data_IF_622559959777
#
_entry.id   IF_622559959777
#
_cell.length_a   1.000
_cell.length_b   1.000
_cell.length_c   1.000
_cell.angle_alpha   90.00
_cell.angle_beta   90.00
_cell.angle_gamma   90.00
#
_symmetry.space_group_name_H-M   'P 1'
#
loop_
_entity.id
_entity.type
_entity.pdbx_description
1 polymer ?
#
# COMPACT_ATOMS: atom_id res chain seq x y z
N UNK A 1 -0.59 -20.15 -0.13
CA UNK A 1 -1.92 -19.78 0.38
C UNK A 1 -2.73 -18.52 0.73
N UNK A 2 -3.19 -17.84 -0.44
CA UNK A 2 -3.25 -16.25 -0.05
C UNK A 2 -4.75 -16.06 1.08
N UNK A 3 -5.21 -15.51 1.72
CA UNK A 3 -6.28 -15.22 2.72
C UNK A 3 -6.80 -13.38 1.93
N UNK A 4 -8.11 -14.09 1.46
CA UNK A 4 -8.95 -13.06 1.04
C UNK A 4 -9.51 -11.87 2.43
N UNK A 5 -9.48 -10.71 2.67
CA UNK A 5 -10.16 -9.90 4.00
C UNK A 5 -10.99 -8.90 3.04
N UNK A 6 -12.16 -8.98 3.94
CA UNK A 6 -12.93 -7.70 3.10
C UNK A 6 -13.12 -6.76 4.35
N UNK A 7 -12.47 -5.94 3.80
CA UNK A 7 -13.22 -4.16 4.77
C UNK A 7 -14.08 -3.37 4.01
N UNK A 8 -15.03 -2.94 4.64
CA UNK A 8 -15.96 -2.57 4.45
C UNK A 8 -16.40 -2.36 2.29
N UNK A 9 -16.87 -3.18 2.23
CA UNK A 9 -17.09 -3.24 0.36
C UNK A 9 -15.20 -3.45 -0.55
N UNK A 10 -14.31 -3.81 0.07
CA UNK A 10 -13.12 -3.80 -0.60
C UNK A 10 -12.46 -5.22 -0.34
N UNK A 11 -11.91 -5.53 -0.96
CA UNK A 11 -10.85 -6.75 -1.09
C UNK A 11 -9.66 -6.56 -0.88
N UNK A 12 -9.01 -7.24 0.02
CA UNK A 12 -7.41 -7.17 0.05
C UNK A 12 -6.88 -8.64 0.35
N UNK A 13 -5.50 -8.67 0.36
CA UNK A 13 -5.04 -10.36 0.18
C UNK A 13 -4.20 -10.12 1.42
N UNK A 14 -4.03 -10.94 2.09
CA UNK A 14 -2.80 -11.55 2.89
C UNK A 14 -2.22 -12.28 2.04
N UNK A 15 -0.30 -12.18 2.35
CA UNK A 15 0.14 -12.54 1.16
C UNK A 15 1.28 -13.84 1.94
N UNK A 16 1.36 -14.85 1.83
CA UNK A 16 2.54 -15.72 2.67
C UNK A 16 3.90 -14.91 2.25
N UNK A 17 4.37 -14.56 3.33
CA UNK A 17 6.09 -13.81 3.46
C UNK A 17 7.15 -14.81 2.66
N UNK A 18 7.34 -15.98 3.20
CA UNK A 18 8.49 -16.93 2.55
C UNK A 18 7.93 -17.13 1.30
N UNK A 19 6.84 -16.99 0.13
CA UNK A 19 6.64 -17.49 -0.65
C UNK A 19 6.70 -15.88 -1.89
N UNK A 20 6.55 -14.90 -1.10
CA UNK A 20 7.42 -13.75 -1.52
C UNK A 20 8.84 -13.54 -1.40
N UNK A 21 9.14 -13.84 -1.09
CA UNK A 21 10.77 -14.13 -0.17
C UNK A 21 11.77 -15.14 -1.10
N UNK A 22 10.88 -16.36 -1.50
CA UNK A 22 11.73 -16.94 -1.77
C UNK A 22 12.15 -17.13 -3.48
N UNK A 23 10.71 -16.67 -3.85
CA UNK A 23 10.44 -16.73 -5.54
C UNK A 23 11.03 -15.44 -5.98
N UNK A 24 11.27 -14.46 -5.12
CA UNK A 24 11.59 -12.81 -5.76
C UNK A 24 12.86 -12.54 -6.39
N UNK A 25 13.48 -13.05 -6.22
CA UNK A 25 15.21 -12.75 -6.67
C UNK A 25 15.59 -14.30 -7.61
N UNK A 26 15.31 -15.50 -7.72
CA UNK A 26 15.89 -16.24 -8.03
C UNK A 26 15.30 -16.91 -9.24
N UNK A 27 13.95 -16.65 -9.45
CA UNK A 27 12.80 -17.00 -10.86
C UNK A 27 12.91 -15.74 -11.86
N UNK A 28 12.45 -14.99 -11.11
CA UNK A 28 11.72 -13.81 -12.45
C UNK A 28 13.17 -12.64 -12.74
N UNK A 29 14.36 -13.10 -12.49
CA UNK A 29 15.02 -11.52 -12.77
C UNK A 29 14.16 -9.97 -12.59
N UNK A 30 13.62 -10.15 -11.32
CA UNK A 30 13.28 -8.86 -10.40
C UNK A 30 11.90 -8.56 -10.82
N UNK A 31 11.05 -9.25 -12.21
CA UNK A 31 9.81 -8.69 -12.74
C UNK A 31 8.91 -8.87 -11.94
N UNK A 32 8.82 -9.75 -11.09
CA UNK A 32 7.79 -10.27 -10.01
C UNK A 32 7.41 -8.92 -9.24
N UNK A 33 9.06 -8.49 -8.45
CA UNK A 33 9.22 -7.39 -7.61
C UNK A 33 8.74 -6.41 -8.01
N UNK A 34 8.31 -5.53 -9.28
CA UNK A 34 7.70 -4.32 -9.40
C UNK A 34 6.28 -4.85 -9.53
N UNK A 35 5.73 -6.15 -9.87
CA UNK A 35 4.15 -6.33 -9.79
C UNK A 35 4.20 -6.08 -8.32
N UNK A 36 4.74 -6.74 -7.72
CA UNK A 36 4.47 -6.69 -6.31
C UNK A 36 4.25 -5.19 -5.77
N UNK A 37 5.33 -4.91 -5.81
CA UNK A 37 5.64 -2.91 -4.96
C UNK A 37 4.07 -2.21 -6.09
N UNK A 38 3.95 -2.84 -6.74
CA UNK A 38 2.43 -1.88 -7.27
C UNK A 38 1.34 -2.27 -6.55
N UNK A 39 1.32 -3.94 -6.21
CA UNK A 39 -0.03 -4.11 -5.65
C UNK A 39 0.04 -3.57 -3.96
N UNK A 40 1.30 -3.62 -3.66
CA UNK A 40 1.13 -3.10 -2.10
C UNK A 40 0.63 -1.78 -2.20
N UNK A 41 1.13 -0.62 -2.97
CA UNK A 41 1.08 0.55 -2.82
C UNK A 41 -0.36 0.61 -2.81
N UNK A 42 -1.10 0.30 -4.61
CA UNK A 42 -2.20 0.37 -4.51
C UNK A 42 -3.17 -0.09 -3.55
N UNK A 43 -3.20 -1.45 -2.57
CA UNK A 43 -3.80 -1.57 -1.19
C UNK A 43 -3.36 -0.74 0.08
N UNK A 44 -2.72 -0.17 -0.12
CA UNK A 44 -1.98 1.12 0.66
C UNK A 44 -3.06 2.14 0.62
N UNK A 45 -3.40 3.07 -0.94
CA UNK A 45 -4.46 4.04 -1.22
C UNK A 45 -5.64 3.24 -1.12
N UNK A 46 -6.12 2.50 -1.42
CA UNK A 46 -7.87 2.28 -1.41
C UNK A 46 -8.12 2.42 0.50
N UNK A 47 -6.79 1.54 0.97
CA UNK A 47 -7.32 1.55 2.36
C UNK A 47 -7.04 2.37 3.35
N UNK A 48 -5.97 3.74 2.68
CA UNK A 48 -6.02 4.93 3.76
C UNK A 48 -6.78 5.99 2.84
N UNK A 49 -7.59 5.70 1.86
CA UNK A 49 -7.95 6.48 1.21
C UNK A 49 -7.44 8.05 0.38
N UNK A 50 -5.91 7.45 0.32
CA UNK A 50 -5.56 8.80 0.47
C UNK A 50 -4.31 8.83 -1.10
N UNK A 51 -5.30 9.79 -2.20
CA UNK A 51 -5.18 9.84 -3.58
C UNK A 51 -3.78 10.29 -3.62
N UNK A 52 -2.55 10.96 -2.98
CA UNK A 52 -1.37 11.34 -3.46
C UNK A 52 -0.54 10.02 -3.13
N UNK A 53 -1.21 8.52 -2.68
CA UNK A 53 -0.12 7.28 -2.99
C UNK A 53 -0.56 7.22 -4.84
N UNK A 54 0.44 7.39 -5.52
CA UNK A 54 0.62 6.82 -6.61
C UNK A 54 1.54 5.72 -6.95
N UNK A 55 0.67 4.24 -6.88
CA UNK A 55 1.27 3.11 -6.97
C UNK A 55 2.18 3.41 -8.29
N UNK A 56 2.16 3.99 -9.05
CA UNK A 56 2.74 4.00 -11.05
C UNK A 56 3.66 4.39 -10.45
N UNK A 57 3.85 5.45 -10.16
CA UNK A 57 5.06 6.31 -9.76
C UNK A 57 6.25 5.68 -9.14
N UNK A 58 5.37 4.71 -7.69
CA UNK A 58 6.28 4.25 -6.88
C UNK A 58 7.22 2.83 -7.73
N UNK A 59 6.36 2.31 -8.56
CA UNK A 59 7.16 1.19 -9.93
C UNK A 59 7.77 2.18 -10.57
N UNK A 60 7.64 3.31 -10.97
CA UNK A 60 8.44 4.19 -12.00
C UNK A 60 9.66 4.45 -11.27
N UNK A 61 9.80 4.76 -9.67
CA UNK A 61 11.01 4.95 -8.86
C UNK A 61 11.60 3.41 -8.89
N UNK A 62 11.17 2.65 -9.28
CA UNK A 62 12.43 1.28 -8.69
C UNK A 62 12.84 1.07 -10.23
N UNK A 63 12.67 1.66 -11.18
CA UNK A 63 13.27 1.54 -13.02
C UNK A 63 14.68 2.60 -12.85
N UNK A 64 14.45 3.61 -12.36
CA UNK A 64 15.60 4.59 -12.51
C UNK A 64 16.66 3.96 -11.62
N UNK A 65 16.12 3.67 -10.33
CA UNK A 65 16.79 3.76 -8.96
C UNK A 65 17.96 2.28 -9.04
N UNK A 66 18.24 1.75 -10.00
CA UNK A 66 19.70 1.23 -10.32
C UNK A 66 20.89 2.61 -10.70
N UNK A 67 20.28 3.16 -10.95
CA UNK A 67 21.42 4.21 -11.81
C UNK A 67 21.74 5.39 -10.45
N UNK A 68 20.80 5.78 -9.89
CA UNK A 68 20.88 6.49 -8.44
C UNK A 68 20.51 5.57 -7.46
N UNK A 69 21.27 5.27 -6.56
CA UNK A 69 21.09 4.48 -5.27
C UNK A 69 20.12 5.29 -4.38
N UNK A 70 19.67 6.22 -4.36
CA UNK A 70 18.97 7.63 -3.28
C UNK A 70 17.48 7.63 -3.15
N UNK A 71 16.73 7.12 -4.66
CA UNK A 71 15.42 6.62 -4.56
C UNK A 71 15.03 5.34 -3.87
N UNK A 72 14.97 4.55 -4.27
CA UNK A 72 14.84 3.46 -3.35
C UNK A 72 14.91 3.26 -1.82
N UNK A 73 16.06 4.02 -1.37
CA UNK A 73 16.11 3.93 0.12
C UNK A 73 15.18 5.09 0.44
N UNK A 74 14.64 6.13 -0.29
CA UNK A 74 13.71 7.21 0.01
C UNK A 74 12.24 6.32 0.54
N UNK A 75 11.79 5.48 -0.74
CA UNK A 75 10.85 4.61 -1.17
C UNK A 75 10.61 3.38 0.07
N UNK A 76 11.89 2.74 0.59
CA UNK A 76 11.72 1.63 1.59
C UNK A 76 11.24 2.99 3.19
N UNK A 77 11.95 3.48 3.28
CA UNK A 77 11.70 4.71 4.20
C UNK A 77 10.60 5.66 4.37
N UNK A 78 9.83 5.76 3.00
CA UNK A 78 8.63 5.76 3.28
C UNK A 78 7.41 5.14 2.90
N UNK A 79 7.37 4.14 3.18
CA UNK A 79 6.65 2.68 2.87
C UNK A 79 7.10 2.08 4.74
N UNK A 80 7.86 2.09 5.58
CA UNK A 80 8.11 2.34 6.81
C UNK A 80 7.11 2.92 7.37
N UNK A 81 6.93 4.39 7.11
CA UNK A 81 6.52 5.51 7.56
C UNK A 81 4.93 4.97 7.25
N UNK A 82 4.77 4.48 6.43
CA UNK A 82 3.16 4.20 5.99
C UNK A 82 2.93 3.21 7.25
N UNK A 83 3.21 1.82 6.82
CA UNK A 83 3.02 0.63 8.10
C UNK A 83 2.85 1.19 9.27
N UNK A 84 4.25 2.13 9.99
CA UNK A 84 3.73 2.96 11.07
C UNK A 84 2.34 3.32 11.46
N UNK A 85 2.07 4.12 10.64
CA UNK A 85 0.45 5.03 10.47
C UNK A 85 -0.35 3.97 10.52
N UNK A 86 -0.43 3.01 10.02
CA UNK A 86 -1.79 1.89 9.68
C UNK A 86 -1.53 1.03 10.94
N UNK A 87 -0.41 0.64 11.88
CA UNK A 87 -0.69 0.25 13.33
C UNK A 87 -0.75 1.03 14.52
N UNK A 88 -0.65 2.58 13.66
CA UNK A 88 -1.11 3.30 15.47
C UNK A 88 -2.72 3.95 15.03
N UNK A 89 -3.27 3.28 14.07
CA UNK A 89 -4.33 4.04 13.75
C UNK A 89 -5.41 2.66 13.96
N UNK A 90 -4.60 1.68 13.96
CA UNK A 90 -4.92 0.27 14.21
C UNK A 90 -4.79 -0.10 15.98
N UNK A 91 -4.22 1.16 16.73
CA UNK A 91 -4.08 1.03 17.93
C UNK A 91 -3.29 0.01 18.67
N UNK A 92 -1.99 -0.44 17.79
CA UNK A 92 -1.02 -1.24 18.06
C UNK A 92 0.24 -0.45 18.38
N UNK A 93 0.78 -1.13 20.26
CA UNK A 93 1.59 -0.25 20.82
C UNK A 93 3.01 -1.55 20.06
N UNK A 94 2.98 -2.23 19.34
CA UNK A 94 4.73 -2.25 18.57
C UNK A 94 4.57 -1.72 17.08
N UNK A 95 5.01 -0.93 16.67
CA UNK A 95 5.08 -0.48 15.31
C UNK A 95 6.66 -0.09 15.04
N UNK A 96 6.26 -0.30 13.30
CA UNK A 96 7.21 -0.56 12.50
C UNK A 96 8.08 1.11 12.52
N UNK A 97 9.82 0.79 12.77
CA UNK A 97 10.39 1.19 12.74
C UNK A 97 11.31 1.97 11.36
N UNK A 98 10.67 3.05 10.87
CA UNK A 98 10.81 3.28 9.54
C UNK A 98 12.97 3.12 9.11
N UNK A 99 13.26 3.49 10.19
CA UNK A 99 15.10 3.44 9.87
C UNK A 99 15.63 2.27 10.25
N UNK A 100 14.96 1.35 10.80
CA UNK A 100 14.76 -0.51 10.78
C UNK A 100 14.86 -1.23 9.14
N UNK A 101 13.62 -0.20 8.86
CA UNK A 101 13.09 -0.88 7.93
C UNK A 101 14.54 -0.55 6.17
N UNK A 102 14.34 0.46 6.80
CA UNK A 102 16.10 1.07 5.51
C UNK A 102 17.18 0.33 5.94
N UNK A 103 17.84 0.19 6.96
CA UNK A 103 18.63 -0.72 7.44
C UNK A 103 18.70 -1.69 7.12
N UNK A 104 17.53 -2.29 7.00
CA UNK A 104 17.65 -4.26 6.64
C UNK A 104 17.66 -4.10 5.05
N UNK A 105 17.28 -2.96 4.41
CA UNK A 105 17.41 -3.18 3.18
C UNK A 105 18.74 -3.32 1.69
N UNK A 106 19.72 -2.62 3.17
CA UNK A 106 21.16 -3.43 2.68
C UNK A 106 21.55 -4.93 2.47
N UNK A 107 20.47 -5.62 4.36
CA UNK A 107 20.91 -7.49 4.23
C UNK A 107 19.98 -8.08 3.36
N UNK A 108 20.34 -8.25 2.29
CA UNK A 108 19.49 -9.67 1.85
C UNK A 108 17.79 -8.98 1.21
N UNK A 109 17.85 -7.29 1.58
CA UNK A 109 16.40 -6.93 1.12
C UNK A 109 15.56 -7.25 2.34
N UNK A 110 16.31 -7.78 3.85
CA UNK A 110 15.38 -7.98 4.94
C UNK A 110 14.51 -6.91 5.13
N UNK A 111 14.56 -5.54 4.49
CA UNK A 111 13.56 -4.79 4.74
C UNK A 111 11.78 -4.99 4.55
N UNK A 112 11.67 -5.94 3.41
CA UNK A 112 10.18 -6.58 2.72
C UNK A 112 9.85 -7.46 3.72
N UNK A 113 10.49 -8.06 4.66
CA UNK A 113 9.80 -9.56 5.56
C UNK A 113 9.78 -8.02 7.28
N UNK A 114 10.18 -7.09 7.51
CA UNK A 114 9.90 -6.06 8.77
C UNK A 114 8.98 -5.27 7.85
N UNK A 115 8.84 -4.53 7.01
CA UNK A 115 7.53 -4.39 6.31
C UNK A 115 6.39 -4.94 6.64
N UNK A 116 6.54 -6.26 5.82
CA UNK A 116 5.38 -6.90 5.78
C UNK A 116 5.33 -7.76 7.08
N UNK A 117 5.62 -7.93 7.95
CA UNK A 117 5.44 -8.39 9.49
C UNK A 117 4.69 -7.14 10.27
N UNK A 118 4.89 -5.79 10.36
CA UNK A 118 3.97 -4.92 10.89
C UNK A 118 2.89 -4.49 10.03
N UNK A 119 2.55 -4.84 8.82
CA UNK A 119 1.20 -4.91 7.82
C UNK A 119 0.34 -6.32 8.83
N UNK A 120 1.45 -7.06 8.49
CA UNK A 120 0.23 -8.99 9.01
C UNK A 120 -0.29 -8.34 10.83
N UNK A 121 0.39 -7.64 11.39
CA UNK A 121 0.45 -7.17 12.86
C UNK A 121 -0.99 -6.04 12.58
N UNK A 122 -1.28 -5.59 11.54
CA UNK A 122 -2.15 -4.73 11.12
C UNK A 122 -3.76 -5.74 11.16
N UNK A 123 -3.62 -6.69 10.35
CA UNK A 123 -4.56 -7.59 10.19
C UNK A 123 -5.33 -8.34 10.97
N UNK A 124 -3.93 -8.89 11.36
CA UNK A 124 -4.59 -9.83 12.45
C UNK A 124 -5.26 -8.76 13.90
N UNK A 125 -5.22 -7.71 14.28
CA UNK A 125 -5.66 -6.95 14.80
C UNK A 125 -7.37 -7.18 14.50
N UNK A 126 -7.88 -7.05 13.07
CA UNK A 126 -9.03 -6.87 12.93
C UNK A 126 -9.71 -8.01 12.64
N UNK A 127 -8.58 -9.24 12.91
CA UNK A 127 -9.02 -10.66 12.37
C UNK A 127 -9.49 -11.39 13.90
N UNK A 128 -9.24 -10.89 15.18
CA UNK A 128 -9.28 -11.21 16.37
C UNK A 128 -10.69 -10.86 16.93
N UNK A 129 -11.13 -12.43 16.73
CA UNK A 129 -12.68 -12.19 17.13
C UNK A 129 -13.50 -11.49 18.52
N UNK A 130 -12.07 -11.61 19.62
CA UNK A 130 -12.50 -10.55 20.78
C UNK A 130 -12.13 -9.36 21.13
N UNK A 131 -11.38 -8.89 20.41
CA UNK A 131 -10.49 -7.58 20.59
C UNK A 131 -11.44 -6.18 19.68
N UNK A 132 -11.92 -5.47 20.80
CA UNK A 132 -12.46 -4.30 20.24
C UNK A 132 -12.09 -3.68 19.19
N UNK A 133 -12.84 -3.83 18.21
CA UNK A 133 -11.79 -3.81 16.77
C UNK A 133 -11.98 -2.04 16.59
N UNK A 134 -10.91 -1.64 16.48
CA UNK A 134 -10.86 -0.09 15.77
C UNK A 134 -11.57 0.51 14.57
N UNK A 135 -12.82 1.59 14.93
CA UNK A 135 -13.01 1.91 13.45
C UNK A 135 -12.22 1.85 12.13
N UNK A 136 -13.03 1.31 11.26
CA UNK A 136 -12.12 1.25 10.05
C UNK A 136 -12.25 2.43 9.41
N UNK A 137 -11.03 3.03 8.89
CA UNK A 137 -10.57 4.37 8.45
C UNK A 137 -11.80 4.67 7.34
N UNK A 138 -12.50 5.71 7.55
CA UNK A 138 -13.68 6.28 6.42
C UNK A 138 -12.60 6.17 4.69
N UNK A 139 -13.70 5.50 4.47
CA UNK A 139 -13.05 5.51 2.75
C UNK A 139 -12.89 6.63 2.62
N UNK A 140 -12.27 6.80 1.43
CA UNK A 140 -12.52 7.94 0.61
C UNK A 140 -13.81 7.75 -0.03
N UNK A 141 -14.79 8.68 0.45
CA UNK A 141 -16.00 8.55 -1.02
C UNK A 141 -15.66 8.92 -1.80
N UNK A 142 -15.89 8.01 -2.59
CA UNK A 142 -15.48 7.88 -3.94
C UNK A 142 -15.92 9.29 -4.66
N UNK A 143 -15.38 10.67 -4.88
CA UNK A 143 -15.39 11.63 -5.50
C UNK A 143 -16.29 11.20 -6.41
N UNK A 144 -17.34 11.70 -6.74
CA UNK A 144 -18.13 11.18 -8.21
C UNK A 144 -16.67 12.44 -9.21
N UNK A 145 -15.77 11.71 -9.95
CA UNK A 145 -14.87 11.94 -10.56
C UNK A 145 -16.12 12.52 -11.94
N UNK A 146 -16.31 14.01 -12.35
CA UNK A 146 -16.78 14.53 -13.26
C UNK A 146 -18.19 13.97 -13.55
N UNK A 147 -19.54 14.63 -12.93
CA UNK A 147 -20.56 14.95 -13.34
C UNK A 147 -20.48 16.17 -14.89
N UNK A 148 -20.68 15.95 -15.57
CA UNK A 148 -20.50 16.67 -16.92
C UNK A 148 -21.17 17.74 -16.80
N UNK A 149 -20.56 19.02 -16.98
CA UNK A 149 -21.51 20.15 -17.18
C UNK A 149 -22.62 19.89 -18.15
N UNK A 150 -23.83 20.45 -17.28
CA UNK A 150 -25.10 20.24 -17.77
C UNK A 150 -24.99 20.66 -19.13
N UNK A 151 -25.95 20.41 -19.92
CA UNK A 151 -25.55 20.25 -21.79
C UNK A 151 -26.41 22.24 -21.44
N UNK A 152 -25.60 23.29 -22.45
CA UNK A 152 -25.97 24.39 -22.34
C UNK A 152 -27.41 24.27 -22.93
N UNK A 153 -28.28 24.95 -22.06
CA UNK A 153 -29.38 25.44 -22.67
C UNK A 153 -30.01 25.88 -23.47
N UNK A 154 -30.43 24.97 -24.65
CA UNK A 154 -31.03 25.84 -26.00
C UNK A 154 -31.43 27.57 -25.68
N UNK A 155 -30.93 28.11 -26.25
CA UNK A 155 -31.02 29.64 -26.42
C UNK A 155 -32.72 29.74 -26.90
N UNK A 156 -33.37 30.19 -26.89
CA UNK A 156 -34.77 30.29 -27.73
C UNK A 156 -34.46 31.31 -28.99
N UNK A 157 -35.41 31.43 -30.24
CA UNK A 157 -34.44 32.04 -31.02
C UNK A 157 -35.05 33.30 -31.10
N UNK A 158 -34.20 34.65 -31.19
CA UNK A 158 -34.46 36.27 -31.40
C UNK A 158 -35.84 36.07 -31.74
N UNK A 159 -36.32 36.43 -31.42
CA UNK A 159 -37.76 37.71 -32.04
C UNK A 159 -37.69 38.97 -32.38
#
# INVERSE_FOLDING_TARGET
MATDVHIGGETYKKRNIFAVWLLLPLITLGVYHVVWWYKINNEARRYLGDPSIKPVLSVLALVPGFVIIVPPLVSVYRTGERVRRMQQRAGLVNQTTPWIALALSFVFSLHSLYIQMGLNDVWDRYLMPWSPTPAPPPYPSATPQGGAPPPPAAQPPAQ
#
